data_IF_697366441355
#
_entry.id   IF_697366441355
#
_cell.length_a   1.000
_cell.length_b   1.000
_cell.length_c   1.000
_cell.angle_alpha   90.00
_cell.angle_beta   90.00
_cell.angle_gamma   90.00
#
_symmetry.space_group_name_H-M   'P 1'
#
loop_
_entity.id
_entity.type
_entity.pdbx_description
1 polymer ?
#
# COMPACT_ATOMS: atom_id res chain seq x y z
N UNK A 1 13.91 74.31 18.91
CA UNK A 1 13.80 73.15 17.66
C UNK A 1 15.58 72.66 17.62
N UNK A 2 15.58 71.83 18.57
CA UNK A 2 17.38 71.30 18.70
C UNK A 2 17.16 69.83 17.62
N UNK A 3 18.13 69.95 16.88
CA UNK A 3 18.70 68.89 15.55
C UNK A 3 19.30 67.71 16.27
N UNK A 4 18.40 66.45 16.27
CA UNK A 4 18.92 65.40 16.75
C UNK A 4 20.07 64.62 15.68
N UNK A 5 21.55 64.79 16.58
CA UNK A 5 22.46 63.35 16.09
C UNK A 5 22.19 62.21 16.41
N UNK A 6 21.97 60.92 16.06
CA UNK A 6 21.92 59.68 16.17
C UNK A 6 22.38 58.71 15.26
N UNK A 7 23.48 58.40 15.14
CA UNK A 7 23.98 57.55 14.30
C UNK A 7 23.58 56.20 14.26
N UNK A 8 23.57 55.68 12.77
CA UNK A 8 23.23 54.47 12.12
C UNK A 8 23.38 54.14 10.76
N UNK A 9 24.24 53.34 10.44
CA UNK A 9 24.44 51.95 10.77
C UNK A 9 25.32 51.27 9.86
N UNK A 10 25.98 50.35 9.98
CA UNK A 10 27.34 49.58 9.48
C UNK A 10 26.84 49.51 7.73
N UNK A 11 28.00 49.76 6.79
CA UNK A 11 27.77 49.68 5.42
C UNK A 11 26.83 48.33 5.29
N UNK A 12 25.96 48.41 4.51
CA UNK A 12 25.10 46.97 4.23
C UNK A 12 26.03 46.28 3.30
N UNK A 13 26.74 45.13 3.55
CA UNK A 13 28.00 44.71 2.19
C UNK A 13 26.43 44.31 1.09
N UNK A 14 26.95 45.11 0.06
CA UNK A 14 25.83 45.07 -1.53
C UNK A 14 26.21 43.40 -1.82
N UNK A 15 26.19 42.79 -1.06
CA UNK A 15 26.09 41.25 -1.66
C UNK A 15 24.69 40.83 -1.76
N UNK A 16 24.03 40.88 -2.84
CA UNK A 16 22.93 39.81 -3.49
C UNK A 16 23.61 38.63 -3.07
N UNK A 17 23.00 37.56 -2.60
CA UNK A 17 23.05 36.42 -2.25
C UNK A 17 23.32 35.71 -3.70
N UNK A 18 23.65 34.65 -3.99
CA UNK A 18 24.33 33.90 -5.20
C UNK A 18 22.51 33.52 -5.48
N UNK A 19 21.66 33.49 -6.42
CA UNK A 19 20.85 32.65 -7.05
C UNK A 19 20.66 31.35 -6.83
N UNK A 20 19.64 30.61 -6.00
CA UNK A 20 19.50 29.39 -5.78
C UNK A 20 19.54 28.28 -6.85
N UNK A 21 19.99 27.36 -7.18
CA UNK A 21 19.67 26.21 -8.26
C UNK A 21 18.77 25.88 -7.62
N UNK A 22 17.88 25.29 -8.40
CA UNK A 22 16.37 24.89 -8.33
C UNK A 22 16.56 23.07 -9.09
N UNK A 23 14.82 22.31 -8.98
CA UNK A 23 15.41 21.33 -9.48
C UNK A 23 14.46 21.51 -11.11
N UNK A 24 15.07 21.18 -12.11
CA UNK A 24 14.37 21.22 -13.29
C UNK A 24 13.58 20.01 -14.02
N UNK A 25 13.96 18.79 -13.46
CA UNK A 25 13.34 17.19 -14.16
C UNK A 25 14.10 16.47 -12.92
N UNK A 26 12.88 15.57 -12.64
CA UNK A 26 13.23 14.07 -12.06
C UNK A 26 12.66 12.85 -12.61
N UNK A 27 13.59 11.67 -13.16
CA UNK A 27 13.60 10.88 -13.83
C UNK A 27 13.40 9.51 -12.76
N UNK A 28 12.87 8.34 -12.88
CA UNK A 28 13.76 7.09 -12.62
C UNK A 28 13.97 6.06 -13.94
N UNK A 29 15.25 5.99 -14.04
CA UNK A 29 15.50 5.51 -15.71
C UNK A 29 15.05 4.27 -15.54
N UNK A 30 16.09 3.44 -16.77
CA UNK A 30 15.87 1.99 -16.97
C UNK A 30 16.48 0.71 -16.13
N UNK A 31 17.71 1.64 -15.48
CA UNK A 31 18.17 0.86 -14.37
C UNK A 31 17.58 1.20 -13.01
N UNK A 32 16.08 1.41 -12.81
CA UNK A 32 16.03 2.19 -11.89
C UNK A 32 16.10 3.00 -10.38
N UNK A 33 17.43 4.00 -11.28
CA UNK A 33 17.91 5.17 -10.15
C UNK A 33 16.90 6.30 -10.59
N UNK A 34 17.21 6.95 -9.30
CA UNK A 34 16.64 8.31 -8.88
C UNK A 34 17.57 9.09 -9.61
N UNK A 35 17.28 10.18 -10.76
CA UNK A 35 17.92 10.51 -11.22
C UNK A 35 17.50 12.41 -11.02
N UNK A 36 17.83 13.15 -10.45
CA UNK A 36 17.34 14.84 -10.94
C UNK A 36 18.14 15.27 -11.59
N UNK A 37 17.52 16.67 -12.54
CA UNK A 37 18.36 17.69 -13.28
C UNK A 37 17.84 18.82 -12.79
N UNK A 38 19.00 19.56 -12.54
CA UNK A 38 19.19 20.91 -11.69
C UNK A 38 18.81 21.83 -12.69
N UNK A 39 18.47 22.99 -12.46
CA UNK A 39 18.19 24.60 -13.04
C UNK A 39 19.37 24.78 -13.55
N UNK A 40 20.85 24.47 -12.83
CA UNK A 40 22.12 24.94 -13.94
C UNK A 40 22.25 23.71 -14.84
N UNK A 41 21.87 22.87 -15.14
CA UNK A 41 22.44 21.71 -15.83
C UNK A 41 22.99 20.68 -15.35
N UNK A 42 22.79 20.67 -13.82
CA UNK A 42 23.84 19.36 -13.24
C UNK A 42 22.87 18.63 -13.30
N UNK A 43 23.29 17.19 -13.66
CA UNK A 43 22.75 15.64 -13.09
C UNK A 43 23.11 15.07 -11.96
N UNK A 44 22.05 14.62 -10.91
CA UNK A 44 22.35 13.81 -9.39
C UNK A 44 21.81 12.75 -9.98
N UNK A 45 22.70 11.78 -9.51
CA UNK A 45 22.04 10.27 -9.63
C UNK A 45 22.31 10.20 -8.27
N UNK A 46 21.20 9.73 -7.58
CA UNK A 46 20.35 10.03 -6.00
C UNK A 46 20.49 8.45 -5.52
N UNK A 47 20.93 7.43 -6.86
CA UNK A 47 21.26 5.88 -6.42
C UNK A 47 19.68 4.99 -7.20
N UNK A 48 19.49 3.82 -6.96
CA UNK A 48 18.23 2.89 -7.05
C UNK A 48 17.42 3.12 -5.80
N UNK A 49 16.29 3.73 -7.15
CA UNK A 49 14.85 3.02 -6.35
C UNK A 49 14.53 1.54 -6.05
N UNK A 50 14.25 1.12 -5.41
CA UNK A 50 13.69 -0.24 -4.73
C UNK A 50 12.17 -0.35 -4.02
N UNK A 51 11.30 -1.39 -4.58
CA UNK A 51 10.14 -1.48 -4.55
C UNK A 51 9.98 -3.23 -4.32
N UNK A 52 9.04 -3.43 -3.93
CA UNK A 52 8.70 -4.97 -4.20
C UNK A 52 6.93 -5.40 -4.97
N UNK A 53 7.20 -6.31 -5.91
CA UNK A 53 6.33 -6.94 -6.45
C UNK A 53 5.82 -8.33 -5.55
N UNK A 54 4.47 -8.17 -4.88
CA UNK A 54 3.39 -8.66 -4.29
C UNK A 54 3.06 -9.89 -5.06
N UNK A 55 2.77 -11.16 -4.71
CA UNK A 55 1.99 -12.17 -5.09
C UNK A 55 1.08 -12.26 -4.21
N UNK A 56 0.13 -12.42 -4.27
CA UNK A 56 -1.40 -12.66 -3.50
C UNK A 56 -1.96 -14.33 -3.81
N UNK A 57 -1.71 -14.98 -2.61
CA UNK A 57 -2.36 -16.67 -2.44
C UNK A 57 -3.02 -16.88 -1.75
N UNK A 58 -4.31 -17.47 -2.25
CA UNK A 58 -5.12 -17.87 -0.93
C UNK A 58 -4.64 -19.64 -0.77
N UNK A 59 -4.91 -19.75 0.84
CA UNK A 59 -4.44 -20.61 1.36
C UNK A 59 -4.93 -21.17 2.34
N UNK A 60 -6.12 -22.35 2.44
CA UNK A 60 -6.82 -22.25 3.91
C UNK A 60 -7.82 -21.25 4.13
N UNK A 61 -7.90 -20.57 2.65
CA UNK A 61 -9.37 -19.29 3.00
C UNK A 61 -8.46 -17.93 3.24
N UNK A 62 -7.71 -18.20 3.41
CA UNK A 62 -7.01 -16.91 3.65
C UNK A 62 -5.86 -16.29 2.31
N UNK A 63 -6.51 -15.32 2.52
CA UNK A 63 -5.98 -14.49 1.36
C UNK A 63 -4.59 -13.95 2.04
N UNK A 64 -3.29 -14.15 1.64
CA UNK A 64 -2.01 -13.60 2.16
C UNK A 64 -1.02 -13.43 0.80
N UNK A 65 0.25 -12.90 1.14
CA UNK A 65 0.84 -12.11 0.30
C UNK A 65 2.65 -12.73 0.65
N UNK A 66 3.34 -12.90 -0.85
CA UNK A 66 4.91 -12.95 -0.96
C UNK A 66 5.04 -11.99 -1.74
N UNK A 67 6.55 -11.54 -1.19
CA UNK A 67 7.46 -10.45 -1.87
C UNK A 67 8.81 -10.70 -2.28
N UNK A 68 9.32 -10.14 -3.54
CA UNK A 68 10.43 -10.41 -3.96
C UNK A 68 11.89 -10.06 -3.85
N UNK A 69 11.24 -8.68 -2.78
CA UNK A 69 12.05 -8.03 -1.95
C UNK A 69 12.34 -8.14 -0.43
N UNK A 70 11.44 -9.09 -0.18
CA UNK A 70 11.91 -9.60 1.85
C UNK A 70 11.36 -8.66 2.62
N UNK A 71 10.22 -7.59 1.61
CA UNK A 71 9.87 -6.47 2.53
C UNK A 71 8.74 -7.12 3.79
N UNK A 72 8.08 -6.74 4.42
CA UNK A 72 6.86 -6.54 5.45
C UNK A 72 5.71 -6.72 4.08
N UNK A 73 4.91 -7.69 4.16
CA UNK A 73 3.58 -8.80 3.46
C UNK A 73 2.82 -7.53 4.28
N UNK A 74 1.33 -6.85 3.24
CA UNK A 74 0.04 -6.38 3.83
C UNK A 74 -0.48 -7.45 4.75
N UNK A 75 -1.13 -7.38 5.28
CA UNK A 75 -1.99 -8.03 6.52
C UNK A 75 -3.23 -8.92 5.33
N UNK A 76 -2.95 -10.43 5.78
CA UNK A 76 -3.90 -11.07 5.10
C UNK A 76 -5.28 -10.89 5.88
N UNK A 77 -5.84 -11.69 4.83
CA UNK A 77 -7.38 -11.06 4.55
C UNK A 77 -8.14 -12.73 5.25
N UNK A 78 -8.68 -13.21 5.94
CA UNK A 78 -9.55 -14.48 6.23
C UNK A 78 -10.83 -14.42 6.36
N UNK A 79 -11.08 -14.88 4.84
CA UNK A 79 -12.62 -15.14 4.21
C UNK A 79 -13.41 -16.03 4.92
N UNK A 80 -12.62 -16.98 6.12
CA UNK A 80 -14.01 -17.61 7.17
C UNK A 80 -14.23 -16.83 8.14
N UNK A 81 -13.86 -15.63 7.98
CA UNK A 81 -14.18 -14.75 9.11
C UNK A 81 -15.79 -14.22 9.03
N UNK A 82 -16.00 -14.54 7.05
CA UNK A 82 -17.43 -14.07 6.70
C UNK A 82 -18.43 -15.28 6.63
N UNK A 83 -18.28 -15.89 7.06
CA UNK A 83 -18.90 -17.06 7.44
C UNK A 83 -19.46 -17.12 8.60
N UNK A 84 -19.38 -16.22 9.75
CA UNK A 84 -19.36 -16.37 11.34
C UNK A 84 -21.39 -16.72 11.59
N UNK A 85 -21.87 -16.67 10.30
CA UNK A 85 -23.30 -17.26 10.88
C UNK A 85 -23.23 -19.26 10.31
N UNK A 86 -22.85 -19.39 11.70
CA UNK A 86 -23.03 -20.96 11.45
C UNK A 86 -24.29 -21.17 12.33
N UNK A 87 -25.08 -21.66 11.51
CA UNK A 87 -26.71 -21.94 11.55
C UNK A 87 -27.65 -22.10 11.04
N UNK A 88 -28.02 -21.27 9.64
CA UNK A 88 -29.61 -21.31 9.42
C UNK A 88 -29.35 -21.03 7.83
N UNK A 89 -28.98 -22.22 7.91
CA UNK A 89 -29.21 -22.50 6.09
C UNK A 89 -30.78 -22.55 6.06
N UNK A 90 -32.01 -21.43 6.20
CA UNK A 90 -33.25 -21.76 5.87
C UNK A 90 -33.64 -22.79 5.22
N UNK A 91 -33.48 -23.61 5.50
CA UNK A 91 -34.47 -24.73 5.22
C UNK A 91 -36.02 -24.63 5.35
N UNK A 92 -37.11 -24.28 3.67
CA UNK A 92 -38.23 -23.57 4.51
C UNK A 92 -38.57 -25.57 5.31
N UNK A 93 -39.08 -25.31 6.46
CA UNK A 93 -39.78 -26.74 6.88
C UNK A 93 -41.18 -26.46 5.72
N UNK A 94 -41.13 -27.17 5.38
CA UNK A 94 -42.69 -27.76 4.58
C UNK A 94 -43.47 -28.10 5.96
N UNK A 95 -44.54 -28.05 6.11
CA UNK A 95 -45.41 -28.55 7.12
C UNK A 95 -46.37 -30.21 7.21
N UNK A 96 -45.66 -30.43 6.44
CA UNK A 96 -45.73 -32.26 5.88
C UNK A 96 -44.88 -33.02 5.47
N UNK A 97 -43.48 -33.02 6.11
CA UNK A 97 -42.91 -34.17 6.05
C UNK A 97 -42.77 -34.64 7.31
N UNK A 98 -42.79 -36.15 7.69
CA UNK A 98 -42.87 -36.56 8.54
C UNK A 98 -40.78 -36.84 8.77
N UNK A 99 -41.25 -37.16 10.00
CA UNK A 99 -39.63 -36.96 10.77
C UNK A 99 -38.94 -38.70 10.29
N UNK A 100 -38.30 -38.66 9.36
CA UNK A 100 -37.75 -39.99 9.41
C UNK A 100 -36.05 -39.32 9.63
N UNK A 101 -35.90 -39.95 10.86
CA UNK A 101 -34.70 -39.92 11.86
C UNK A 101 -33.73 -40.48 10.73
N UNK A 102 -32.60 -39.74 10.62
CA UNK A 102 -31.46 -40.11 9.59
C UNK A 102 -30.84 -41.63 10.22
N UNK A 103 -31.46 -42.68 9.98
CA UNK A 103 -30.64 -43.77 10.50
C UNK A 103 -29.41 -44.49 9.76
N UNK A 104 -29.67 -44.16 8.71
CA UNK A 104 -28.06 -45.07 7.73
C UNK A 104 -27.36 -43.68 7.37
N UNK A 105 -25.63 -44.23 8.04
CA UNK A 105 -24.53 -43.30 7.28
C UNK A 105 -24.63 -43.30 5.60
N UNK A 106 -24.62 -42.09 4.79
CA UNK A 106 -23.89 -41.67 3.75
C UNK A 106 -23.83 -40.47 3.69
N UNK A 107 -22.08 -40.05 4.08
CA UNK A 107 -21.32 -39.50 3.41
C UNK A 107 -21.91 -38.31 2.70
N UNK A 108 -21.99 -36.66 3.14
CA UNK A 108 -22.23 -35.50 2.55
C UNK A 108 -21.35 -35.21 1.57
N UNK A 109 -20.91 -35.86 0.51
CA UNK A 109 -20.32 -35.38 -1.14
C UNK A 109 -21.51 -34.68 -2.00
N UNK A 110 -21.90 -33.55 -1.74
CA UNK A 110 -23.01 -33.23 -2.34
C UNK A 110 -22.56 -32.58 -3.78
N UNK A 111 -21.12 -33.17 -4.51
CA UNK A 111 -20.65 -32.99 -5.94
C UNK A 111 -20.56 -33.95 -6.79
N UNK A 112 -21.20 -35.51 -6.28
CA UNK A 112 -20.86 -36.06 -7.62
C UNK A 112 -21.89 -36.88 -8.07
N UNK A 113 -23.51 -35.68 -7.90
CA UNK A 113 -24.58 -36.46 -9.36
C UNK A 113 -24.53 -36.13 -10.33
N UNK A 114 -24.17 -36.39 -11.40
CA UNK A 114 -24.15 -36.23 -13.00
C UNK A 114 -24.59 -37.75 -13.24
#
# INVERSE_FOLDING_TARGET
MASFYGGGGAAAGSGSGTSGVGIANIEINTNHHLIVFLTDGTRKDLGRVRGATFTPAIIDGILSWANDAGLENPEAFDFNSLIEDEGEMWFPVDSNSEEETPSDNENYNAWERI
#
